data_IF_442149714340
#
_entry.id   IF_442149714340
#
_cell.length_a   1.000
_cell.length_b   1.000
_cell.length_c   1.000
_cell.angle_alpha   90.00
_cell.angle_beta   90.00
_cell.angle_gamma   90.00
#
_symmetry.space_group_name_H-M   'P 1'
#
loop_
_entity.id
_entity.type
_entity.pdbx_description
1 polymer ?
#
# COMPACT_ATOMS: atom_id res chain seq x y z
N UNK A 1 -8.16 37.37 3.25
CA UNK A 1 -7.06 38.41 2.07
C UNK A 1 -8.49 38.13 0.76
N UNK A 2 -8.14 39.24 0.03
CA UNK A 2 -8.66 38.92 -1.17
C UNK A 2 -8.12 38.80 -2.38
N UNK A 3 -8.54 37.18 -3.08
CA UNK A 3 -7.70 37.16 -4.09
C UNK A 3 -8.12 37.27 -5.34
N UNK A 4 -7.51 38.08 -6.73
CA UNK A 4 -8.04 38.12 -7.93
C UNK A 4 -8.21 36.97 -8.69
N UNK A 5 -9.33 36.91 -9.46
CA UNK A 5 -9.70 35.48 -10.42
C UNK A 5 -8.93 35.66 -11.29
N UNK A 6 -8.02 36.77 -12.11
CA UNK A 6 -6.59 36.35 -12.84
C UNK A 6 -5.91 35.33 -12.61
N UNK A 7 -5.24 35.32 -11.35
CA UNK A 7 -4.35 34.28 -10.32
C UNK A 7 -4.44 33.19 -10.56
N UNK A 8 -5.59 32.53 -10.53
CA UNK A 8 -5.49 31.46 -11.08
C UNK A 8 -5.93 30.53 -12.43
N UNK A 9 -6.05 31.92 -13.53
CA UNK A 9 -6.02 31.52 -14.97
C UNK A 9 -5.16 30.75 -14.97
N UNK A 10 -4.02 30.32 -15.03
CA UNK A 10 -3.23 29.68 -15.47
C UNK A 10 -3.20 28.32 -14.91
N UNK A 11 -3.69 27.78 -13.55
CA UNK A 11 -3.75 26.40 -12.95
C UNK A 11 -5.39 26.12 -14.01
N UNK A 12 -6.47 27.10 -14.14
CA UNK A 12 -7.64 27.17 -14.72
C UNK A 12 -7.35 26.41 -15.75
N UNK A 13 -6.27 26.79 -16.96
CA UNK A 13 -6.04 26.59 -18.15
C UNK A 13 -5.06 25.51 -17.91
N UNK A 14 -4.55 24.84 -17.19
CA UNK A 14 -3.66 23.25 -16.49
C UNK A 14 -4.78 22.90 -16.60
N UNK A 15 -5.54 22.76 -15.33
CA UNK A 15 -6.85 21.64 -15.27
C UNK A 15 -7.75 21.65 -16.42
N UNK A 16 -7.86 22.96 -17.33
CA UNK A 16 -9.05 22.20 -18.51
C UNK A 16 -7.77 21.60 -19.50
N UNK A 17 -6.63 21.50 -19.52
CA UNK A 17 -5.94 20.46 -20.48
C UNK A 17 -6.04 18.91 -19.88
N UNK A 18 -5.75 19.26 -18.45
CA UNK A 18 -6.26 17.33 -18.02
C UNK A 18 -7.50 17.12 -17.78
N UNK A 19 -9.19 17.54 -17.77
CA UNK A 19 -9.88 17.80 -17.27
C UNK A 19 -10.54 17.76 -18.64
N UNK A 20 -10.40 16.93 -20.00
CA UNK A 20 -11.24 17.44 -20.89
C UNK A 20 -11.67 16.42 -21.53
N UNK A 21 -12.66 16.56 -22.83
CA UNK A 21 -13.40 15.24 -23.09
C UNK A 21 -12.94 13.75 -23.70
N UNK A 22 -11.35 13.65 -23.76
CA UNK A 22 -10.37 13.20 -23.97
C UNK A 22 -10.21 12.12 -22.74
N UNK A 23 -10.08 12.81 -21.78
CA UNK A 23 -9.80 12.11 -20.31
C UNK A 23 -10.86 10.52 -19.84
N UNK A 24 -12.20 11.33 -20.68
CA UNK A 24 -13.34 10.54 -20.29
C UNK A 24 -12.84 9.13 -21.57
N UNK A 25 -12.88 9.31 -22.57
CA UNK A 25 -12.50 8.39 -23.73
C UNK A 25 -11.23 7.47 -23.17
N UNK A 26 -10.58 8.05 -22.31
CA UNK A 26 -8.90 7.43 -22.26
C UNK A 26 -9.37 6.46 -20.91
N UNK A 27 -10.43 7.29 -20.00
CA UNK A 27 -10.91 6.36 -18.52
C UNK A 27 -11.63 4.97 -19.07
N UNK A 28 -12.46 4.96 -20.43
CA UNK A 28 -13.12 3.71 -20.46
C UNK A 28 -11.67 2.94 -21.28
N UNK A 29 -11.01 2.91 -22.02
CA UNK A 29 -10.02 2.96 -22.85
C UNK A 29 -8.81 1.90 -21.74
N UNK A 30 -8.75 2.12 -20.53
CA UNK A 30 -7.60 2.05 -19.80
C UNK A 30 -8.46 1.17 -18.88
N UNK A 31 -9.44 0.92 -18.45
CA UNK A 31 -10.49 0.02 -17.86
C UNK A 31 -10.76 -1.12 -18.92
N UNK A 32 -11.46 -0.95 -20.24
CA UNK A 32 -11.10 -2.17 -21.07
C UNK A 32 -9.45 -2.82 -21.25
N UNK A 33 -8.61 -2.04 -21.71
CA UNK A 33 -6.92 -2.75 -21.73
C UNK A 33 -6.48 -3.19 -20.36
N UNK A 34 -7.04 -2.78 -19.01
CA UNK A 34 -6.61 -3.56 -17.85
C UNK A 34 -6.88 -4.93 -17.77
N UNK A 35 -8.72 -4.80 -17.58
CA UNK A 35 -8.97 -6.17 -17.97
C UNK A 35 -8.87 -6.64 -18.87
N UNK A 36 -8.39 -6.94 -20.06
CA UNK A 36 -7.52 -7.61 -21.45
C UNK A 36 -6.68 -8.08 -21.09
N UNK A 37 -5.64 -7.48 -20.57
CA UNK A 37 -4.17 -7.69 -19.95
C UNK A 37 -4.15 -8.50 -18.45
N UNK A 38 -5.24 -7.86 -17.90
CA UNK A 38 -5.21 -8.99 -16.98
C UNK A 38 -5.67 -11.07 -17.02
N UNK A 39 -6.85 -10.81 -18.12
CA UNK A 39 -6.93 -11.95 -18.98
C UNK A 39 -6.26 -13.06 -19.53
N UNK A 40 -5.57 -11.91 -20.34
CA UNK A 40 -3.82 -12.42 -21.38
C UNK A 40 -3.14 -12.46 -20.87
N UNK A 41 -2.59 -12.39 -19.48
CA UNK A 41 -1.86 -12.89 -18.56
C UNK A 41 -2.51 -13.74 -17.34
N UNK A 42 -3.14 -14.34 -17.09
CA UNK A 42 -4.00 -15.45 -16.82
C UNK A 42 -3.66 -16.30 -17.80
N UNK A 43 -3.68 -16.37 -18.60
CA UNK A 43 -3.94 -17.35 -20.07
C UNK A 43 -1.83 -17.74 -20.27
N UNK A 44 -1.39 -16.74 -20.20
CA UNK A 44 0.34 -16.59 -20.14
C UNK A 44 0.71 -17.20 -19.31
N UNK A 45 0.21 -16.85 -18.00
CA UNK A 45 0.52 -17.67 -17.11
C UNK A 45 0.90 -19.03 -16.54
N UNK A 46 -0.48 -19.50 -17.14
CA UNK A 46 -0.98 -21.05 -17.40
C UNK A 46 -0.24 -21.69 -18.17
N UNK A 47 -0.09 -20.84 -19.34
CA UNK A 47 0.76 -21.06 -20.01
C UNK A 47 2.27 -21.99 -20.20
N UNK A 48 2.77 -20.75 -19.56
CA UNK A 48 4.16 -21.25 -18.85
C UNK A 48 4.47 -22.07 -17.86
N UNK A 49 3.25 -21.67 -16.98
CA UNK A 49 3.39 -23.19 -15.78
C UNK A 49 2.96 -24.66 -15.98
N UNK A 50 2.29 -24.49 -17.45
CA UNK A 50 2.27 -26.01 -18.22
C UNK A 50 3.95 -26.25 -19.30
N UNK A 51 4.27 -25.08 -19.37
CA UNK A 51 5.26 -25.42 -20.45
C UNK A 51 6.74 -25.78 -19.54
N UNK A 52 6.68 -25.28 -18.47
CA UNK A 52 7.59 -25.45 -17.02
C UNK A 52 7.48 -26.64 -16.17
N UNK A 53 6.17 -27.39 -16.48
CA UNK A 53 5.87 -28.35 -15.75
C UNK A 53 5.24 -28.08 -14.51
N UNK A 54 5.24 -26.99 -14.11
CA UNK A 54 4.91 -26.26 -12.68
C UNK A 54 3.66 -26.77 -12.06
N UNK A 55 2.24 -27.49 -12.39
CA UNK A 55 1.38 -27.58 -12.46
C UNK A 55 0.92 -28.23 -10.93
N UNK A 56 2.14 -29.35 -10.90
CA UNK A 56 1.81 -29.92 -9.53
C UNK A 56 2.86 -29.73 -8.88
N UNK A 57 4.03 -28.91 -9.09
CA UNK A 57 5.32 -28.53 -8.38
C UNK A 57 5.04 -27.71 -6.41
N UNK A 58 3.55 -27.26 -6.49
CA UNK A 58 3.14 -27.02 -5.14
C UNK A 58 3.07 -27.68 -3.99
N UNK A 59 2.28 -29.12 -4.27
CA UNK A 59 2.10 -30.07 -3.49
C UNK A 59 3.49 -31.03 -3.07
N UNK A 60 4.34 -31.14 -4.36
CA UNK A 60 5.66 -32.01 -4.45
C UNK A 60 6.85 -31.28 -3.51
N UNK A 61 6.88 -30.22 -3.72
CA UNK A 61 8.02 -29.47 -3.72
C UNK A 61 7.79 -28.62 -2.54
N UNK A 62 6.77 -27.93 -2.07
CA UNK A 62 6.50 -26.87 -0.90
C UNK A 62 6.84 -27.50 0.72
N UNK A 63 8.37 -27.92 0.73
CA UNK A 63 9.09 -28.05 1.81
C UNK A 63 8.33 -26.96 3.40
N UNK A 64 8.05 -27.89 4.44
CA UNK A 64 7.85 -27.28 5.33
C UNK A 64 8.90 -26.62 6.14
N UNK A 65 8.54 -24.67 6.55
CA UNK A 65 9.20 -24.10 6.67
C UNK A 65 10.42 -24.40 7.62
N UNK A 66 11.20 -24.23 7.95
CA UNK A 66 12.69 -24.93 8.94
C UNK A 66 11.81 -24.54 10.51
N UNK A 67 11.53 -23.35 10.48
CA UNK A 67 11.08 -22.54 11.81
C UNK A 67 9.79 -22.93 12.28
N UNK A 68 8.70 -23.35 11.22
CA UNK A 68 7.53 -24.28 11.52
C UNK A 68 8.03 -25.37 11.82
N UNK A 69 8.95 -26.54 11.48
CA UNK A 69 9.21 -28.02 11.64
C UNK A 69 9.74 -28.10 13.19
N UNK A 70 11.00 -26.59 13.60
CA UNK A 70 11.38 -27.08 14.95
C UNK A 70 10.21 -26.61 16.07
N UNK A 71 9.18 -25.89 15.78
CA UNK A 71 8.31 -24.95 16.64
C UNK A 71 7.14 -26.87 16.53
N UNK A 72 6.67 -27.38 15.98
CA UNK A 72 5.86 -28.04 15.64
C UNK A 72 6.23 -29.89 15.42
N UNK A 73 7.54 -29.74 15.62
CA UNK A 73 7.94 -31.47 15.43
C UNK A 73 7.72 -31.99 16.61
N UNK A 74 7.50 -31.69 17.51
CA UNK A 74 6.64 -32.24 18.40
C UNK A 74 5.16 -32.76 18.90
N UNK A 75 4.95 -31.90 17.75
CA UNK A 75 2.99 -32.82 17.66
C UNK A 75 2.32 -32.71 16.15
N UNK A 76 2.31 -34.02 15.79
CA UNK A 76 2.72 -34.67 14.22
C UNK A 76 1.18 -35.23 14.30
N UNK A 77 0.57 -35.03 12.93
CA UNK A 77 -1.30 -35.48 12.79
C UNK A 77 -0.90 -36.16 11.78
N UNK A 78 -1.18 -37.33 11.49
CA UNK A 78 -1.16 -37.92 10.34
C UNK A 78 -2.33 -37.32 9.58
N UNK A 79 -1.47 -37.13 7.99
CA UNK A 79 -2.95 -36.93 7.02
C UNK A 79 -3.75 -38.25 6.48
N UNK A 80 -5.06 -37.81 6.16
CA UNK A 80 -5.85 -38.68 5.71
C UNK A 80 -5.55 -39.08 4.40
N UNK A 81 -4.72 -38.37 3.91
CA UNK A 81 -5.17 -38.69 1.92
C UNK A 81 -3.58 -39.14 1.40
N UNK A 82 -2.89 -38.79 2.55
CA UNK A 82 -0.95 -38.57 2.12
C UNK A 82 -0.29 -39.86 3.11
N UNK A 83 -1.01 -40.06 4.30
CA UNK A 83 -0.16 -40.89 5.32
C UNK A 83 0.60 -40.61 5.92
N UNK A 84 1.39 -39.08 5.71
CA UNK A 84 2.24 -38.87 5.98
C UNK A 84 2.38 -38.46 7.49
N UNK A 85 3.11 -37.97 8.49
CA UNK A 85 2.73 -37.72 10.04
C UNK A 85 3.53 -36.38 9.06
N UNK A 86 2.24 -35.04 9.40
CA UNK A 86 2.50 -33.80 9.02
C UNK A 86 2.54 -33.38 10.60
N UNK A 87 3.37 -31.95 11.01
CA UNK A 87 3.34 -30.71 11.77
C UNK A 87 1.98 -30.36 12.11
N UNK A 88 1.40 -30.74 13.26
CA UNK A 88 -0.01 -30.23 13.33
C UNK A 88 -0.16 -28.97 14.13
N UNK A 89 -0.36 -27.73 13.78
CA UNK A 89 -0.66 -26.36 14.14
C UNK A 89 -2.26 -26.24 15.20
N UNK A 90 -1.87 -26.00 16.39
CA UNK A 90 -3.65 -25.94 17.10
C UNK A 90 -3.80 -24.66 16.66
N UNK A 91 -5.25 -24.83 16.20
CA UNK A 91 -6.40 -23.33 16.04
C UNK A 91 -6.12 -22.66 17.07
N UNK A 92 -6.08 -22.42 18.83
CA UNK A 92 -5.63 -21.70 19.07
C UNK A 92 -3.83 -20.81 18.86
N UNK A 93 -2.82 -21.24 18.39
CA UNK A 93 -2.01 -20.84 18.07
C UNK A 93 -1.93 -20.13 17.30
N UNK A 94 -2.74 -20.72 15.94
CA UNK A 94 -3.14 -19.87 14.55
C UNK A 94 -3.86 -18.44 15.15
N UNK A 95 -5.06 -18.55 16.07
CA UNK A 95 -5.94 -17.79 16.28
C UNK A 95 -5.10 -16.61 16.69
N UNK A 96 -4.30 -16.54 17.92
CA UNK A 96 -3.57 -15.77 18.69
C UNK A 96 -2.53 -15.08 17.53
N UNK A 97 -1.75 -15.67 16.97
CA UNK A 97 -1.17 -14.86 15.54
C UNK A 97 -1.60 -14.01 14.74
N UNK A 98 -2.81 -14.64 14.56
CA UNK A 98 -3.55 -13.59 13.58
C UNK A 98 -4.08 -12.67 14.29
N UNK A 99 -4.36 -12.65 15.21
CA UNK A 99 -4.74 -11.48 16.04
C UNK A 99 -3.62 -9.94 16.46
N UNK A 100 -2.28 -10.77 16.29
CA UNK A 100 -1.26 -10.01 16.26
C UNK A 100 -1.03 -9.45 15.55
N UNK A 101 -1.17 -10.19 14.32
CA UNK A 101 -0.55 -9.81 13.25
C UNK A 101 -1.98 -8.75 12.40
N UNK A 102 -3.30 -9.08 12.81
CA UNK A 102 -4.28 -7.68 12.66
C UNK A 102 -4.35 -6.68 13.36
N UNK A 103 -4.25 -6.90 14.72
CA UNK A 103 -3.65 -5.78 15.38
C UNK A 103 -1.99 -4.89 15.06
N UNK A 104 -1.15 -5.40 14.86
CA UNK A 104 -0.15 -4.50 13.97
C UNK A 104 -0.60 -3.97 12.52
N UNK A 105 -1.32 -4.84 11.43
CA UNK A 105 -2.06 -3.68 10.72
C UNK A 105 -2.94 -2.55 10.78
N UNK A 106 -4.07 -3.00 11.82
CA UNK A 106 -4.92 -1.85 12.55
C UNK A 106 -4.50 -0.70 12.84
N UNK A 107 -3.00 -0.58 13.38
CA UNK A 107 -2.46 -0.11 14.45
C UNK A 107 -1.27 0.91 13.27
N UNK A 108 -0.83 -0.24 12.10
CA UNK A 108 -0.23 0.79 10.95
C UNK A 108 -1.30 2.02 10.02
N UNK A 109 -2.34 1.36 9.99
CA UNK A 109 -3.28 2.37 9.40
C UNK A 109 -3.80 3.03 9.98
N UNK A 110 -3.75 3.18 11.33
CA UNK A 110 -4.18 4.37 12.60
C UNK A 110 -3.08 5.70 12.72
N UNK A 111 -1.98 4.75 12.48
CA UNK A 111 -0.59 5.95 11.92
C UNK A 111 -0.87 6.53 11.39
N UNK A 112 -1.32 5.87 9.50
CA UNK A 112 -1.49 6.42 8.54
C UNK A 112 -2.41 7.68 8.73
N UNK A 113 -3.58 7.43 9.30
CA UNK A 113 -4.99 8.17 9.71
C UNK A 113 -4.35 9.26 10.19
N UNK A 114 -3.64 9.31 11.42
CA UNK A 114 -3.44 10.17 12.27
C UNK A 114 -2.10 11.09 11.29
N UNK A 115 -1.15 10.72 10.63
CA UNK A 115 -0.49 10.98 9.68
C UNK A 115 -0.62 12.60 8.58
N UNK A 116 -2.17 11.77 8.00
CA UNK A 116 -3.42 12.51 7.10
C UNK A 116 -4.05 13.66 8.07
N UNK A 117 -4.14 13.47 9.33
CA UNK A 117 -4.73 14.62 9.73
C UNK A 117 -3.84 15.54 10.26
N UNK A 118 -2.86 14.97 10.62
CA UNK A 118 -1.02 16.08 10.87
C UNK A 118 -0.70 16.83 9.75
N UNK A 119 -0.95 16.02 8.58
CA UNK A 119 -0.59 17.31 7.35
C UNK A 119 -1.71 18.19 7.38
N UNK A 120 -2.68 17.73 6.98
CA UNK A 120 -4.41 18.59 6.81
C UNK A 120 -4.01 19.74 8.23
N UNK A 121 -3.49 19.28 9.59
CA UNK A 121 -3.46 20.93 10.50
C UNK A 121 -2.57 21.16 10.44
N UNK A 122 -1.48 20.44 9.87
CA UNK A 122 0.10 21.63 9.63
C UNK A 122 -0.48 22.92 8.31
N UNK A 123 -1.17 21.91 7.25
CA UNK A 123 -1.55 23.29 6.03
C UNK A 123 -2.70 24.34 6.65
N UNK A 124 -3.18 24.15 7.58
CA UNK A 124 -4.20 25.05 8.26
C UNK A 124 -3.75 26.15 8.92
N UNK A 125 -2.10 25.80 9.97
CA UNK A 125 -1.66 26.17 10.80
C UNK A 125 -0.57 27.20 9.66
N UNK A 126 -0.30 26.78 8.75
CA UNK A 126 1.28 27.23 7.66
C UNK A 126 0.34 28.71 6.56
N UNK A 127 -1.00 27.81 5.95
CA UNK A 127 -1.52 28.88 5.72
C UNK A 127 -2.09 30.47 6.61
N UNK A 128 -2.13 30.34 8.07
CA UNK A 128 -2.49 31.36 8.48
C UNK A 128 -1.66 31.59 9.11
N UNK A 129 -0.16 31.35 9.42
CA UNK A 129 0.70 31.66 9.98
C UNK A 129 1.67 32.92 8.43
N UNK A 130 1.37 32.13 7.72
CA UNK A 130 1.73 32.87 5.93
C UNK A 130 0.58 34.01 5.92
N UNK A 131 0.00 33.91 6.45
CA UNK A 131 -1.27 35.68 6.39
C UNK A 131 -0.76 36.06 7.60
N UNK A 132 0.30 35.90 8.24
CA UNK A 132 0.24 37.10 9.61
C UNK A 132 1.35 37.71 9.20
N UNK A 133 2.72 36.91 8.51
CA UNK A 133 3.70 37.21 7.78
C UNK A 133 3.69 38.00 6.84
N UNK A 134 4.41 39.52 6.96
CA UNK A 134 4.47 40.14 5.93
C UNK A 134 5.57 40.27 4.65
N UNK A 135 6.31 39.12 4.24
CA UNK A 135 7.67 38.65 3.36
C UNK A 135 6.55 38.69 1.87
N UNK A 136 6.33 39.89 1.32
CA UNK A 136 5.67 39.79 -0.22
C UNK A 136 6.25 38.43 -1.17
N UNK A 137 7.13 38.20 -0.98
CA UNK A 137 7.28 36.89 -2.21
C UNK A 137 6.86 35.66 -1.57
N UNK A 138 6.93 35.17 -0.18
CA UNK A 138 6.18 33.90 -0.02
C UNK A 138 4.50 34.06 0.16
N UNK A 139 3.99 35.61 -0.02
CA UNK A 139 2.63 36.03 0.11
C UNK A 139 1.71 35.38 -1.41
N UNK A 140 2.85 35.67 -2.80
CA UNK A 140 2.46 35.64 -4.08
C UNK A 140 2.82 33.85 -4.39
N UNK A 141 3.77 32.82 -3.55
CA UNK A 141 3.35 31.87 -4.10
C UNK A 141 2.95 30.85 -2.89
N UNK A 142 2.36 31.16 -1.95
CA UNK A 142 1.88 30.39 -0.84
C UNK A 142 1.24 29.17 -1.02
N UNK A 143 0.25 29.28 -1.88
CA UNK A 143 -0.55 28.19 -2.31
C UNK A 143 0.14 26.84 -3.32
N UNK A 144 1.86 27.38 -3.93
CA UNK A 144 2.39 26.01 -4.19
C UNK A 144 3.29 26.01 -3.12
N UNK A 145 3.59 26.82 -2.28
CA UNK A 145 4.80 26.44 -1.31
C UNK A 145 4.02 25.18 -0.43
N UNK A 146 3.03 25.53 0.19
CA UNK A 146 2.40 24.90 1.10
C UNK A 146 2.30 23.51 0.14
N UNK A 147 1.09 23.58 -0.91
CA UNK A 147 1.40 22.33 -1.08
C UNK A 147 2.84 21.57 -1.81
N UNK A 148 3.37 22.15 -2.25
CA UNK A 148 4.87 21.39 -2.29
C UNK A 148 5.34 21.08 -1.29
N UNK A 149 5.71 21.80 0.05
CA UNK A 149 6.16 21.73 1.00
C UNK A 149 4.91 19.67 2.03
N UNK A 150 3.92 19.75 1.79
CA UNK A 150 2.84 18.77 2.60
C UNK A 150 3.21 17.90 1.59
N UNK A 151 3.30 17.90 -0.18
CA UNK A 151 3.55 16.54 -0.87
C UNK A 151 4.52 15.69 -0.17
N UNK A 152 5.88 17.13 -0.32
CA UNK A 152 7.37 16.15 -0.11
C UNK A 152 7.11 15.73 1.71
N UNK A 153 6.40 15.76 2.66
CA UNK A 153 6.53 15.93 3.80
C UNK A 153 6.05 14.48 4.00
N UNK A 154 4.30 14.52 3.01
CA UNK A 154 3.89 13.27 2.94
C UNK A 154 4.28 11.94 2.20
N UNK A 155 5.29 12.59 1.44
CA UNK A 155 6.29 11.31 0.67
C UNK A 155 7.05 10.92 2.00
N UNK A 156 7.83 11.67 2.47
CA UNK A 156 8.78 10.88 3.74
C UNK A 156 8.26 10.37 4.69
N UNK A 157 6.71 10.38 4.62
CA UNK A 157 6.01 9.59 5.95
C UNK A 157 5.76 8.48 5.00
N UNK A 158 5.28 8.14 4.05
CA UNK A 158 5.23 7.14 3.36
C UNK A 158 6.31 6.12 3.12
N UNK A 159 7.66 6.61 2.80
CA UNK A 159 8.80 6.23 2.93
C UNK A 159 9.58 5.35 4.08
N UNK A 160 9.40 6.24 5.37
CA UNK A 160 9.85 5.99 6.81
C UNK A 160 8.56 4.46 7.07
N UNK A 161 7.26 4.91 6.61
CA UNK A 161 6.34 3.71 7.08
C UNK A 161 6.04 2.53 6.14
N UNK A 162 6.90 2.31 5.04
CA UNK A 162 6.99 1.51 3.98
C UNK A 162 8.14 0.61 5.15
N UNK A 163 9.35 1.43 5.59
CA UNK A 163 10.26 1.26 6.24
C UNK A 163 9.78 -0.15 7.38
N UNK A 164 9.14 0.74 8.27
CA UNK A 164 8.73 0.34 9.16
C UNK A 164 7.74 -0.83 9.16
N UNK A 165 7.11 -1.22 7.97
CA UNK A 165 5.85 -2.24 7.70
C UNK A 165 6.78 -3.34 7.42
N UNK A 166 8.20 -3.07 6.53
CA UNK A 166 8.80 -3.89 6.16
C UNK A 166 9.02 -5.30 7.41
N UNK A 167 9.57 -4.23 8.12
CA UNK A 167 10.81 -4.50 9.63
C UNK A 167 9.50 -5.16 10.66
N UNK A 168 8.41 -5.16 10.53
CA UNK A 168 7.65 -5.04 11.39
C UNK A 168 7.01 -6.25 10.69
N UNK A 169 6.66 -6.18 9.82
CA UNK A 169 6.00 -7.62 8.80
C UNK A 169 7.38 -9.10 9.16
N UNK A 170 9.15 -8.56 8.92
CA UNK A 170 9.69 -9.76 9.39
C UNK A 170 9.89 -9.93 10.91
N UNK A 171 9.79 -9.22 11.83
CA UNK A 171 9.64 -9.18 13.02
C UNK A 171 8.03 -9.86 13.22
N UNK A 172 7.43 -10.06 12.69
CA UNK A 172 6.05 -10.50 12.96
C UNK A 172 6.21 -12.05 13.14
N UNK A 173 5.46 -12.98 14.16
CA UNK A 173 5.12 -14.15 14.29
C UNK A 173 4.95 -15.47 13.29
N UNK A 174 4.49 -14.38 11.95
CA UNK A 174 3.94 -15.21 10.93
C UNK A 174 5.52 -15.74 10.04
N UNK A 175 6.75 -15.23 10.37
CA UNK A 175 7.67 -15.71 9.45
C UNK A 175 8.68 -16.54 10.49
N UNK A 176 8.35 -16.72 12.13
CA UNK A 176 8.67 -17.69 12.41
C UNK A 176 8.01 -18.68 13.10
#
# INVERSE_FOLDING_TARGET
PYLRLSDSCIYAKVTHLFDNGATVFFAVFMAVWATVFLEFWKRRRAVLAYDWDLIDWEEEEEEIRPQFEAKYSKKERMNPISGKPEPYQAFTDKYSRLIVSASGIFFMILVVIAAVFGIVIYRVITVSTFAAFGWALIRNNSQVATTGTAVCINFCIIMLLNVLYEKVAFCSPFRA
#
